data_IF_358517909000
#
_entry.id   IF_358517909000
#
_cell.length_a   1.000
_cell.length_b   1.000
_cell.length_c   1.000
_cell.angle_alpha   90.00
_cell.angle_beta   90.00
_cell.angle_gamma   90.00
#
_symmetry.space_group_name_H-M   'P 1'
#
loop_
_entity.id
_entity.type
_entity.pdbx_description
1 polymer ?
#
# COMPACT_ATOMS: atom_id res chain seq x y z
N UNK A 1 12.44 -47.60 21.87
CA UNK A 1 12.06 -47.41 20.39
C UNK A 1 12.96 -48.07 20.17
N UNK A 2 12.30 -48.98 18.69
CA UNK A 2 13.39 -49.82 18.18
C UNK A 2 13.82 -48.56 16.94
N UNK A 3 15.06 -48.88 16.66
CA UNK A 3 15.93 -47.99 16.04
C UNK A 3 16.64 -48.79 14.34
N UNK A 4 16.16 -48.51 13.54
CA UNK A 4 16.60 -48.85 12.56
C UNK A 4 17.85 -47.99 11.46
N UNK A 5 18.94 -49.22 11.38
CA UNK A 5 20.17 -48.01 10.83
C UNK A 5 19.67 -47.95 9.33
N UNK A 6 19.67 -47.14 8.77
CA UNK A 6 19.39 -46.52 7.46
C UNK A 6 21.34 -45.74 6.79
N UNK A 7 21.30 -46.28 5.85
CA UNK A 7 22.52 -45.96 4.94
C UNK A 7 22.42 -45.27 3.63
N UNK A 8 22.67 -43.81 3.30
CA UNK A 8 22.28 -43.27 2.14
C UNK A 8 23.44 -43.24 1.45
N UNK A 9 23.68 -43.06 0.29
CA UNK A 9 24.80 -42.77 -0.58
C UNK A 9 24.58 -41.18 -1.37
N UNK A 10 24.88 -40.63 -1.44
CA UNK A 10 24.77 -39.09 -1.58
C UNK A 10 26.32 -38.94 -2.59
N UNK A 11 25.94 -37.88 -3.21
CA UNK A 11 26.76 -37.04 -4.27
C UNK A 11 27.61 -36.25 -3.28
N UNK A 12 29.35 -36.43 -3.34
CA UNK A 12 29.96 -35.77 -2.18
C UNK A 12 29.64 -34.18 -2.02
N UNK A 13 29.48 -33.40 -2.74
CA UNK A 13 28.75 -32.11 -3.31
C UNK A 13 27.44 -31.81 -2.36
N UNK A 14 26.36 -32.94 -2.25
CA UNK A 14 25.30 -32.88 -1.31
C UNK A 14 25.68 -32.86 -0.14
N UNK A 15 26.45 -34.02 0.32
CA UNK A 15 27.20 -34.34 1.56
C UNK A 15 27.68 -33.20 1.85
N UNK A 16 28.99 -32.82 1.66
CA UNK A 16 29.20 -31.42 2.05
C UNK A 16 28.64 -30.23 2.18
N UNK A 17 27.64 -30.10 1.54
CA UNK A 17 26.32 -29.38 2.12
C UNK A 17 25.84 -29.61 3.54
N UNK A 18 25.24 -30.14 3.58
CA UNK A 18 24.70 -31.49 4.64
C UNK A 18 25.77 -31.08 5.71
N UNK A 19 26.73 -31.19 5.64
CA UNK A 19 27.57 -31.19 6.58
C UNK A 19 27.84 -29.81 7.23
N UNK A 20 27.77 -28.85 6.19
CA UNK A 20 27.73 -27.41 6.73
C UNK A 20 26.72 -26.94 7.31
N UNK A 21 25.80 -27.66 7.22
CA UNK A 21 23.98 -27.51 7.26
C UNK A 21 24.09 -27.81 9.37
N UNK A 22 24.93 -28.98 9.07
CA UNK A 22 24.67 -29.69 10.60
C UNK A 22 25.43 -28.83 11.14
N UNK A 23 26.96 -28.55 10.85
CA UNK A 23 28.13 -27.61 11.82
C UNK A 23 27.43 -26.75 12.19
N UNK A 24 26.52 -25.83 11.18
CA UNK A 24 25.89 -23.91 11.56
C UNK A 24 25.13 -24.50 12.62
N UNK A 25 24.56 -25.48 12.60
CA UNK A 25 23.59 -25.62 13.80
C UNK A 25 24.07 -26.47 15.19
N UNK A 26 25.67 -26.61 14.99
CA UNK A 26 25.70 -27.56 16.08
C UNK A 26 25.06 -28.90 16.01
N UNK A 27 25.01 -29.89 15.26
CA UNK A 27 24.06 -30.76 14.99
C UNK A 27 25.05 -31.87 13.84
N UNK A 28 24.64 -33.09 14.81
CA UNK A 28 25.48 -34.35 14.06
C UNK A 28 24.32 -34.49 12.48
N UNK A 29 25.32 -34.85 11.54
CA UNK A 29 24.34 -35.38 10.29
C UNK A 29 23.00 -36.37 10.38
N UNK A 30 23.41 -37.26 11.33
CA UNK A 30 22.04 -37.73 11.31
C UNK A 30 20.84 -37.38 12.21
N UNK A 31 21.50 -35.88 13.26
CA UNK A 31 20.17 -35.69 13.86
C UNK A 31 19.67 -34.56 13.18
N UNK A 32 20.41 -33.77 11.90
CA UNK A 32 19.86 -33.04 11.20
C UNK A 32 19.11 -33.90 9.76
N UNK A 33 19.47 -34.90 9.61
CA UNK A 33 18.71 -35.95 8.54
C UNK A 33 17.33 -36.47 9.20
N UNK A 34 18.00 -36.71 10.73
CA UNK A 34 16.00 -37.42 11.54
C UNK A 34 14.96 -36.29 11.48
N UNK A 35 15.91 -34.73 11.46
CA UNK A 35 14.63 -33.37 11.72
C UNK A 35 14.02 -32.97 10.55
N UNK A 36 14.80 -33.50 9.11
CA UNK A 36 14.31 -33.11 7.78
C UNK A 36 13.34 -34.66 7.14
N UNK A 37 13.75 -35.77 7.68
CA UNK A 37 12.84 -36.84 7.36
C UNK A 37 11.64 -36.98 8.12
N UNK A 38 11.33 -36.32 9.63
CA UNK A 38 10.05 -36.48 10.80
C UNK A 38 9.84 -35.34 10.14
N UNK A 39 10.31 -34.09 9.23
CA UNK A 39 9.28 -32.80 8.93
C UNK A 39 8.94 -33.42 7.51
N UNK A 40 9.41 -33.88 6.81
CA UNK A 40 9.16 -34.34 5.23
C UNK A 40 8.04 -35.36 5.82
N UNK A 41 8.34 -36.55 6.85
CA UNK A 41 7.01 -37.74 6.83
C UNK A 41 5.53 -36.72 7.27
N UNK A 42 5.65 -36.04 8.27
CA UNK A 42 4.91 -34.80 8.96
C UNK A 42 3.99 -33.89 7.87
N UNK A 43 4.84 -33.50 7.21
CA UNK A 43 4.50 -33.02 6.08
C UNK A 43 3.57 -33.22 4.71
N UNK A 44 4.30 -34.30 4.69
CA UNK A 44 3.19 -35.62 3.73
C UNK A 44 2.24 -36.23 4.53
N UNK A 45 2.07 -36.40 5.57
CA UNK A 45 0.92 -36.82 6.63
C UNK A 45 0.07 -35.87 6.34
N UNK A 46 0.12 -34.47 6.20
CA UNK A 46 -0.87 -33.52 6.23
C UNK A 46 -0.95 -32.85 4.95
N UNK A 47 -0.49 -33.38 3.90
CA UNK A 47 0.09 -33.05 2.50
C UNK A 47 -1.01 -33.42 1.08
N UNK A 48 -2.31 -34.06 1.62
CA UNK A 48 -2.87 -34.65 0.20
C UNK A 48 -4.14 -33.92 0.32
N UNK A 49 -4.45 -33.27 1.45
CA UNK A 49 -5.70 -32.54 1.51
C UNK A 49 -5.28 -30.30 2.04
N UNK A 50 -4.57 -30.74 2.61
CA UNK A 50 -3.99 -29.10 2.97
C UNK A 50 -3.44 -28.28 2.86
N UNK A 51 -2.98 -28.52 1.96
CA UNK A 51 -1.68 -27.85 0.60
C UNK A 51 -2.53 -27.39 -0.12
N UNK A 52 -3.80 -28.13 -0.80
CA UNK A 52 -4.06 -27.11 -1.57
C UNK A 52 -5.25 -26.00 -1.39
N UNK A 53 -5.68 -26.52 -0.04
CA UNK A 53 -6.57 -25.55 0.59
C UNK A 53 -5.72 -24.39 0.68
N UNK A 54 -4.32 -24.47 1.43
CA UNK A 54 -3.49 -23.53 1.96
C UNK A 54 -3.54 -22.36 0.47
N UNK A 55 -3.09 -22.97 -0.47
CA UNK A 55 -2.87 -22.40 -1.96
C UNK A 55 -3.76 -21.82 -2.66
N UNK A 56 -5.11 -22.59 -2.19
CA UNK A 56 -6.48 -21.16 -2.21
C UNK A 56 -6.63 -20.09 -1.25
N UNK A 57 -6.49 -20.18 -0.47
CA UNK A 57 -6.51 -19.35 0.88
C UNK A 57 -5.25 -18.26 0.28
N UNK A 58 -4.27 -18.51 -0.44
CA UNK A 58 -3.31 -17.38 -0.59
C UNK A 58 -3.64 -16.82 -1.98
N UNK A 59 -4.20 -17.54 -2.79
CA UNK A 59 -4.75 -16.84 -4.05
C UNK A 59 -6.09 -16.13 -3.47
N UNK A 60 -6.76 -16.15 -3.16
CA UNK A 60 -8.02 -15.64 -2.13
C UNK A 60 -7.53 -14.29 -1.61
N UNK A 61 -6.14 -14.59 -1.23
CA UNK A 61 -6.22 -13.32 -0.06
C UNK A 61 -5.17 -12.42 -1.15
N UNK A 62 -4.42 -12.82 -2.12
CA UNK A 62 -3.88 -12.19 -3.17
C UNK A 62 -5.56 -11.38 -4.03
N UNK A 63 -6.50 -12.21 -4.38
CA UNK A 63 -7.23 -11.37 -4.95
C UNK A 63 -7.92 -10.28 -4.23
N UNK A 64 -8.15 -10.50 -3.01
CA UNK A 64 -8.67 -9.33 -2.04
C UNK A 64 -7.82 -8.16 -2.02
N UNK A 65 -6.17 -8.51 -1.58
CA UNK A 65 -5.71 -7.39 -1.89
C UNK A 65 -5.70 -6.45 -3.12
N UNK A 66 -5.34 -7.01 -4.39
CA UNK A 66 -5.49 -6.36 -5.13
C UNK A 66 -6.75 -5.71 -5.82
N UNK A 67 -8.30 -6.47 -5.59
CA UNK A 67 -9.19 -5.91 -5.01
C UNK A 67 -9.69 -4.53 -4.54
N UNK A 68 -9.03 -4.68 -3.10
CA UNK A 68 -8.93 -3.99 -2.34
C UNK A 68 -7.99 -2.60 -3.03
N UNK A 69 -7.02 -2.54 -3.64
CA UNK A 69 -5.73 -1.75 -3.94
C UNK A 69 -6.64 -1.32 -5.03
N UNK A 70 -7.09 -1.69 -6.17
CA UNK A 70 -8.19 -1.08 -7.03
C UNK A 70 -9.69 -0.27 -6.65
N UNK A 71 -10.03 -0.73 -5.98
CA UNK A 71 -10.73 -0.30 -5.12
C UNK A 71 -10.69 1.14 -4.01
N UNK A 72 -9.94 1.22 -3.64
CA UNK A 72 -8.88 2.79 -3.26
C UNK A 72 -8.37 3.87 -4.00
N UNK A 73 -7.85 3.11 -5.40
CA UNK A 73 -7.64 3.84 -6.32
C UNK A 73 -8.45 4.59 -6.52
N UNK A 74 -9.65 3.75 -6.56
CA UNK A 74 -10.77 4.16 -7.81
C UNK A 74 -11.68 5.34 -6.52
N UNK A 75 -11.76 5.00 -5.24
CA UNK A 75 -12.08 6.13 -4.66
C UNK A 75 -11.42 7.05 -4.04
N UNK A 76 -9.87 7.23 -4.29
CA UNK A 76 -9.21 8.55 -4.19
C UNK A 76 -8.88 9.21 -5.49
N UNK A 77 -9.26 8.28 -6.61
CA UNK A 77 -9.67 9.57 -8.09
C UNK A 77 -10.93 10.28 -7.49
N UNK A 78 -11.58 9.27 -7.24
CA UNK A 78 -13.22 10.03 -7.52
C UNK A 78 -13.57 11.31 -6.44
N UNK A 79 -12.76 11.26 -5.16
CA UNK A 79 -12.52 11.92 -4.32
C UNK A 79 -11.72 13.29 -4.79
N UNK A 80 -10.37 13.61 -5.70
CA UNK A 80 -10.25 14.23 -6.10
C UNK A 80 -10.41 14.88 -7.29
N UNK A 81 -11.60 14.06 -7.97
CA UNK A 81 -12.56 14.49 -9.24
C UNK A 81 -13.74 15.16 -8.62
N UNK A 82 -14.02 15.36 -7.58
CA UNK A 82 -15.03 15.71 -6.64
C UNK A 82 -14.64 17.13 -6.13
N UNK A 83 -13.35 16.99 -5.43
CA UNK A 83 -12.98 18.15 -4.93
C UNK A 83 -12.24 19.25 -5.86
N UNK A 84 -11.64 18.84 -7.05
CA UNK A 84 -11.58 19.59 -8.42
C UNK A 84 -12.99 20.31 -8.51
N UNK A 85 -13.78 19.55 -9.10
CA UNK A 85 -15.45 20.40 -9.06
C UNK A 85 -15.75 21.31 -8.40
N UNK A 86 -15.53 20.86 -6.47
CA UNK A 86 -15.75 21.88 -5.69
C UNK A 86 -14.98 23.06 -5.73
N UNK A 87 -13.75 22.82 -5.75
CA UNK A 87 -13.38 24.06 -6.10
C UNK A 87 -13.26 24.81 -7.93
N UNK A 88 -13.92 24.32 -8.38
CA UNK A 88 -14.13 25.13 -9.71
C UNK A 88 -15.35 26.05 -9.83
N UNK A 89 -16.27 25.33 -8.88
CA UNK A 89 -17.94 25.69 -8.61
C UNK A 89 -17.64 27.08 -7.42
N UNK A 90 -16.45 26.82 -6.75
CA UNK A 90 -16.26 27.78 -5.70
C UNK A 90 -15.85 29.19 -6.10
N UNK A 91 -14.70 28.80 -7.17
CA UNK A 91 -13.83 30.17 -7.59
C UNK A 91 -14.99 30.67 -8.25
N UNK A 92 -15.91 29.92 -9.32
CA UNK A 92 -17.04 30.35 -9.79
C UNK A 92 -17.80 31.67 -9.31
N UNK A 93 -18.24 30.95 -7.90
CA UNK A 93 -19.03 31.20 -7.15
C UNK A 93 -18.63 32.65 -6.79
N UNK A 94 -17.47 32.63 -6.39
CA UNK A 94 -16.58 33.65 -6.12
C UNK A 94 -16.87 34.81 -6.88
N UNK A 95 -16.58 34.74 -8.16
CA UNK A 95 -16.34 35.80 -9.41
C UNK A 95 -17.24 36.26 -9.52
N UNK A 96 -18.54 35.86 -9.88
CA UNK A 96 -19.53 35.86 -9.82
C UNK A 96 -19.98 36.96 -8.71
N UNK A 97 -20.14 36.85 -7.55
CA UNK A 97 -20.27 37.45 -6.48
C UNK A 97 -19.59 38.84 -6.52
N UNK A 98 -18.40 38.89 -6.64
CA UNK A 98 -17.54 39.93 -7.03
C UNK A 98 -18.25 41.12 -7.76
N UNK A 99 -18.52 40.10 -9.07
CA UNK A 99 -19.36 41.09 -9.97
C UNK A 99 -20.61 41.54 -9.19
N UNK A 100 -21.36 41.39 -8.53
CA UNK A 100 -22.88 41.75 -8.32
C UNK A 100 -22.26 42.52 -7.29
N UNK A 101 -21.51 42.60 -6.63
CA UNK A 101 -20.74 43.25 -5.47
C UNK A 101 -21.14 44.82 -5.87
N UNK A 102 -19.93 44.43 -7.55
CA UNK A 102 -19.05 45.78 -7.97
C UNK A 102 -20.52 46.40 -8.67
N UNK A 103 -21.45 45.66 -8.91
CA UNK A 103 -22.33 46.34 -9.81
C UNK A 103 -23.27 47.26 -8.52
N UNK A 104 -23.35 46.30 -7.49
CA UNK A 104 -24.69 47.04 -6.43
C UNK A 104 -23.51 48.13 -5.97
N UNK A 105 -22.23 48.41 -5.73
CA UNK A 105 -21.70 49.18 -5.18
C UNK A 105 -21.47 50.54 -6.13
N UNK A 106 -21.42 50.30 -7.25
CA UNK A 106 -20.56 51.13 -8.31
C UNK A 106 -21.23 51.66 -9.45
N UNK A 107 -22.30 50.54 -9.65
CA UNK A 107 -23.39 50.78 -10.86
C UNK A 107 -23.00 50.30 -12.07
N UNK A 108 -21.93 49.67 -11.60
CA UNK A 108 -20.73 49.51 -12.50
C UNK A 108 -20.16 47.85 -12.74
N UNK A 109 -19.55 47.18 -13.87
CA UNK A 109 -18.92 46.21 -14.08
C UNK A 109 -17.76 45.85 -13.27
N UNK A 110 -16.96 44.82 -12.35
CA UNK A 110 -16.32 45.36 -11.82
C UNK A 110 -14.70 45.14 -12.94
N UNK A 111 -13.93 46.40 -12.75
CA UNK A 111 -12.82 46.81 -13.42
C UNK A 111 -11.91 45.16 -13.84
N UNK A 112 -11.37 45.03 -15.36
CA UNK A 112 -10.81 44.23 -15.36
C UNK A 112 -9.60 43.90 -14.77
N UNK A 113 -8.78 44.73 -14.75
CA UNK A 113 -7.54 44.98 -13.56
C UNK A 113 -7.77 44.44 -12.68
N UNK A 114 -9.30 44.88 -12.04
CA UNK A 114 -8.72 44.63 -10.34
C UNK A 114 -9.18 43.04 -10.09
N UNK A 115 -10.17 42.60 -11.30
CA UNK A 115 -10.55 41.15 -11.52
C UNK A 115 -9.27 40.15 -11.49
N UNK A 116 -8.24 40.93 -12.10
CA UNK A 116 -7.41 39.66 -12.16
C UNK A 116 -6.33 39.83 -11.58
N UNK A 117 -6.46 41.26 -10.34
CA UNK A 117 -5.69 41.03 -9.64
C UNK A 117 -6.22 40.24 -8.34
N UNK A 118 -7.33 39.96 -8.32
CA UNK A 118 -8.45 39.51 -7.01
C UNK A 118 -7.89 37.62 -7.39
N UNK A 119 -8.35 37.34 -8.78
CA UNK A 119 -7.77 36.23 -9.17
C UNK A 119 -6.74 35.67 -8.81
N UNK A 120 -5.50 36.49 -9.09
CA UNK A 120 -4.26 36.30 -8.90
C UNK A 120 -4.23 36.18 -7.00
N UNK A 121 -4.41 36.86 -6.35
CA UNK A 121 -4.29 36.67 -5.60
C UNK A 121 -4.98 35.30 -4.28
N UNK A 122 -5.94 35.02 -5.09
CA UNK A 122 -6.51 33.98 -4.11
C UNK A 122 -5.65 32.63 -4.81
N UNK A 123 -5.26 32.39 -6.35
CA UNK A 123 -4.52 31.30 -6.57
C UNK A 123 -3.29 31.31 -5.39
N UNK A 124 -2.14 32.24 -4.95
CA UNK A 124 -1.64 32.79 -3.65
C UNK A 124 -2.07 32.05 -3.00
N UNK A 125 -3.51 32.16 -2.53
CA UNK A 125 -3.78 31.66 -1.40
C UNK A 125 -4.44 30.74 -1.23
N UNK A 126 -4.77 29.97 -2.56
CA UNK A 126 -5.40 28.45 -2.66
C UNK A 126 -4.24 27.81 -2.54
N UNK A 127 -2.56 28.13 -3.03
CA UNK A 127 -1.21 27.29 -2.80
C UNK A 127 -1.33 27.17 -1.71
N UNK A 128 -1.29 28.49 -0.63
CA UNK A 128 -0.84 28.29 0.98
C UNK A 128 -1.86 27.39 1.77
N UNK A 129 -2.67 27.68 1.54
CA UNK A 129 -4.01 26.65 2.08
C UNK A 129 -4.24 25.10 1.73
N UNK A 130 -3.46 24.96 0.94
CA UNK A 130 -3.39 23.77 0.09
C UNK A 130 -2.26 23.08 0.85
N UNK A 131 -0.90 24.14 1.20
CA UNK A 131 0.65 23.31 1.69
C UNK A 131 0.07 23.46 3.27
N UNK A 132 -0.53 24.38 3.81
CA UNK A 132 -0.96 24.29 4.96
C UNK A 132 -1.91 22.59 5.21
N UNK A 133 -2.67 22.06 4.19
CA UNK A 133 -3.15 20.95 4.75
C UNK A 133 -1.98 19.85 4.15
N UNK A 134 -1.19 19.86 2.86
CA UNK A 134 -0.09 19.13 2.94
C UNK A 134 0.58 18.46 4.14
N UNK A 135 1.26 20.07 4.80
CA UNK A 135 1.68 19.79 6.03
C UNK A 135 1.41 19.02 7.43
N UNK A 136 -0.30 19.06 7.85
CA UNK A 136 -1.23 19.04 8.41
C UNK A 136 -0.78 17.22 8.52
N UNK A 137 -1.08 16.77 7.25
CA UNK A 137 -1.04 15.47 6.58
C UNK A 137 0.20 14.60 7.08
N UNK A 138 1.41 15.35 7.29
CA UNK A 138 2.67 15.10 6.67
C UNK A 138 2.65 14.63 9.29
N UNK A 139 2.32 15.89 9.70
CA UNK A 139 2.26 15.60 10.82
C UNK A 139 1.47 14.38 11.49
N UNK A 140 0.09 14.38 11.12
CA UNK A 140 -0.69 13.21 11.39
C UNK A 140 -0.02 11.79 10.91
N UNK A 141 0.66 11.22 9.76
CA UNK A 141 1.27 10.36 9.39
C UNK A 141 2.68 10.26 10.96
N UNK A 142 2.87 10.94 10.83
CA UNK A 142 4.55 11.22 11.70
C UNK A 142 3.94 10.99 12.82
N UNK A 143 2.87 11.08 13.42
CA UNK A 143 2.41 10.99 15.02
C UNK A 143 2.95 12.22 15.93
N UNK A 144 2.51 13.11 15.37
CA UNK A 144 2.99 14.40 16.05
C UNK A 144 1.90 15.22 16.03
#
# INVERSE_FOLDING_TARGET
MKTQVLAVRLPQDQFEILQKMADSRGLKISELAKEMLSAGIDGRRTGAGDSAEVLQRLEQLETNLLGAQTWLADAVITDIKATAAARYYARLGAENTDEVISYLANNQPLEPKVKAQWQKSREVEEIKQGEKWVQQAINIGSGK
#
